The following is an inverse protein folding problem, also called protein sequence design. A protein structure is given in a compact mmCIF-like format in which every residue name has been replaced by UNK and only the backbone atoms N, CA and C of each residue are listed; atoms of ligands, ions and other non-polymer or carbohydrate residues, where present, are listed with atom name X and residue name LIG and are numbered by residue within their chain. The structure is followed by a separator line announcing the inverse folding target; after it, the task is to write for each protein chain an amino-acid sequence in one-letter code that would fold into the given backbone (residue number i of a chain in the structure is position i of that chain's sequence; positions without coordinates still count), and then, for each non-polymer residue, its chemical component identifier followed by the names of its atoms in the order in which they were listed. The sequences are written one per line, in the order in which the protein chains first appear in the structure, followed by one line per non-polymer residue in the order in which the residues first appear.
data_IF_427960734398
#
_entry.id   IF_427960734398
#
_cell.length_a   1.000
_cell.length_b   1.000
_cell.length_c   1.000
_cell.angle_alpha   90.00
_cell.angle_beta   90.00
_cell.angle_gamma   90.00
#
_symmetry.space_group_name_H-M   'P 1'
#
loop_
_entity.id
_entity.type
_entity.pdbx_description
1 polymer ?
#
# COMPACT_ATOMS: atom_id res chain seq x y z
N UNK A 1 51.15 12.22 -0.94
CA UNK A 1 51.01 12.47 0.86
C UNK A 1 51.46 13.50 1.13
N UNK A 2 50.14 13.69 1.56
CA UNK A 2 49.99 15.08 2.18
C UNK A 2 49.77 14.19 4.07
N UNK A 3 50.58 14.94 4.96
CA UNK A 3 50.72 14.36 6.22
C UNK A 3 49.16 14.92 6.76
N UNK A 4 48.21 13.89 7.83
CA UNK A 4 46.87 14.73 7.96
C UNK A 4 47.50 15.40 9.68
N UNK A 5 48.37 15.55 10.18
CA UNK A 5 48.71 16.25 10.79
C UNK A 5 48.30 18.26 11.43
N UNK A 6 47.97 18.59 10.52
CA UNK A 6 47.58 20.03 10.56
C UNK A 6 46.11 20.66 10.94
N UNK A 7 45.25 20.09 10.52
CA UNK A 7 44.08 20.19 10.75
C UNK A 7 43.78 20.12 12.38
N UNK A 8 44.42 19.47 13.27
CA UNK A 8 44.47 19.75 14.83
C UNK A 8 44.80 20.91 15.19
N UNK A 9 45.86 20.93 14.86
CA UNK A 9 46.70 22.17 15.35
C UNK A 9 46.06 23.66 15.27
N UNK A 10 45.16 23.77 14.28
CA UNK A 10 44.16 24.81 13.82
C UNK A 10 43.08 25.18 14.31
N UNK A 11 42.15 23.80 14.53
CA UNK A 11 41.37 24.12 15.60
C UNK A 11 41.99 24.45 17.71
N UNK A 12 42.84 23.79 17.72
CA UNK A 12 43.41 24.12 18.72
C UNK A 12 43.70 25.48 19.37
N UNK A 13 44.28 26.25 18.13
CA UNK A 13 44.99 27.95 18.09
C UNK A 13 43.43 28.60 18.17
N UNK A 14 42.58 28.28 17.09
CA UNK A 14 41.04 29.12 17.54
C UNK A 14 40.23 28.76 18.58
N UNK A 15 40.69 28.27 19.46
CA UNK A 15 39.77 28.08 20.64
C UNK A 15 41.10 28.57 21.98
N UNK A 16 41.85 28.55 21.62
CA UNK A 16 42.56 29.28 22.77
C UNK A 16 42.84 31.06 22.56
N UNK A 17 42.21 31.28 21.41
CA UNK A 17 42.28 32.65 21.07
C UNK A 17 40.71 33.45 21.63
N UNK A 18 40.23 32.20 20.81
CA UNK A 18 38.61 31.90 21.67
C UNK A 18 38.16 32.30 23.74
N UNK A 19 39.08 31.57 24.04
CA UNK A 19 39.37 31.63 25.65
C UNK A 19 40.25 32.67 25.97
N UNK A 20 41.20 33.37 25.17
CA UNK A 20 41.90 34.20 25.74
C UNK A 20 41.05 35.78 25.48
N UNK A 21 40.33 35.40 24.46
CA UNK A 21 38.89 37.14 24.36
C UNK A 21 37.76 36.92 24.98
N UNK A 22 37.35 35.71 25.75
CA UNK A 22 36.65 35.42 26.99
C UNK A 22 36.83 36.08 28.15
N UNK A 23 38.15 35.67 28.62
CA UNK A 23 38.85 36.09 30.31
C UNK A 23 38.54 37.72 30.55
N UNK A 24 38.51 38.35 29.01
CA UNK A 24 38.84 40.00 29.40
C UNK A 24 37.60 40.63 28.74
N UNK A 25 37.32 41.97 30.24
CA UNK A 25 36.11 42.87 30.14
C UNK A 25 36.20 43.59 28.88
N UNK A 26 34.90 43.09 28.16
CA UNK A 26 34.75 44.19 26.97
C UNK A 26 34.76 45.64 26.83
N UNK A 27 33.92 46.27 28.42
CA UNK A 27 34.11 47.50 28.42
C UNK A 27 35.23 48.21 29.43
N UNK A 28 36.06 47.18 30.14
CA UNK A 28 36.76 47.83 30.88
C UNK A 28 38.73 47.17 30.59
N UNK A 29 38.69 46.23 29.55
CA UNK A 29 40.03 46.13 29.25
C UNK A 29 40.69 45.31 30.29
N UNK A 30 40.06 44.73 31.57
CA UNK A 30 40.67 43.99 32.58
C UNK A 30 40.13 42.50 32.88
N UNK A 31 40.75 41.89 33.68
CA UNK A 31 41.21 40.64 33.60
C UNK A 31 39.52 40.35 34.72
N UNK A 32 38.44 39.12 33.83
CA UNK A 32 37.46 38.89 34.32
C UNK A 32 37.62 37.65 35.48
N UNK A 33 37.98 38.39 36.59
CA UNK A 33 38.07 37.48 37.49
C UNK A 33 37.21 37.17 38.53
N UNK A 34 35.72 37.66 38.57
CA UNK A 34 34.94 37.80 39.23
C UNK A 34 33.74 37.02 38.96
N UNK A 35 32.90 36.41 39.38
CA UNK A 35 31.38 35.96 38.74
C UNK A 35 30.59 36.54 40.05
N UNK A 36 29.46 37.29 39.25
CA UNK A 36 28.47 38.05 40.35
C UNK A 36 27.15 36.48 39.87
N UNK A 37 26.65 36.01 41.17
CA UNK A 37 25.92 35.06 40.89
C UNK A 37 24.48 35.31 40.51
N UNK A 38 23.97 36.50 41.37
CA UNK A 38 22.75 37.58 41.06
C UNK A 38 22.72 37.58 39.49
N UNK A 39 23.40 37.83 38.57
CA UNK A 39 23.59 37.72 36.71
C UNK A 39 24.15 37.08 36.23
N UNK A 40 24.25 36.13 37.07
CA UNK A 40 25.19 34.64 36.05
C UNK A 40 26.05 35.34 35.14
N UNK A 41 27.06 36.01 35.32
CA UNK A 41 27.82 36.83 34.54
C UNK A 41 29.29 37.25 35.22
N UNK A 42 30.45 36.63 34.21
CA UNK A 42 31.76 37.17 34.82
C UNK A 42 32.11 38.46 34.57
N UNK A 43 32.85 39.05 35.58
CA UNK A 43 32.90 40.54 35.65
C UNK A 43 34.50 41.25 35.67
N UNK A 44 34.99 42.07 35.70
CA UNK A 44 35.97 42.89 36.20
C UNK A 44 35.75 43.37 37.78
N UNK A 45 37.24 43.34 38.36
CA UNK A 45 36.74 43.97 39.54
C UNK A 45 35.86 46.00 39.11
N UNK A 46 35.94 46.72 37.59
CA UNK A 46 35.54 47.96 37.56
C UNK A 46 34.57 47.63 37.57
N UNK A 47 33.60 46.61 36.96
CA UNK A 47 32.18 46.34 36.28
C UNK A 47 31.50 46.16 38.14
N UNK A 48 32.28 45.59 39.09
CA UNK A 48 31.36 45.71 40.44
C UNK A 48 31.68 46.62 40.86
N UNK A 49 32.59 47.59 40.86
CA UNK A 49 32.20 49.36 41.56
C UNK A 49 31.01 50.19 40.55
N UNK A 50 30.97 49.64 39.28
CA UNK A 50 30.24 50.48 38.31
C UNK A 50 29.23 50.49 38.70
N UNK A 51 28.47 49.13 38.59
CA UNK A 51 27.14 48.62 38.38
C UNK A 51 26.70 47.14 38.84
N UNK A 52 27.45 46.20 39.84
CA UNK A 52 27.55 45.30 40.70
C UNK A 52 27.32 45.34 42.08
N UNK A 53 27.17 46.85 42.60
CA UNK A 53 27.19 46.82 43.92
C UNK A 53 26.17 46.49 44.71
N UNK A 54 26.79 45.59 45.64
CA UNK A 54 25.27 44.97 46.27
C UNK A 54 25.19 43.60 45.84
N UNK A 55 25.89 43.10 44.90
CA UNK A 55 25.14 41.63 44.67
C UNK A 55 26.43 40.52 45.08
N UNK A 56 25.85 39.41 45.20
CA UNK A 56 27.27 38.39 45.67
C UNK A 56 28.37 38.08 44.54
N UNK A 57 29.17 38.02 44.56
CA UNK A 57 30.38 38.10 43.94
C UNK A 57 31.01 36.99 44.69
N UNK A 58 31.69 35.80 43.75
CA UNK A 58 32.97 34.94 44.03
C UNK A 58 33.89 34.97 42.64
N UNK A 59 35.30 34.53 43.43
CA UNK A 59 36.37 34.57 42.50
C UNK A 59 36.48 33.16 41.45
N UNK A 60 36.46 33.25 39.84
CA UNK A 60 35.73 32.70 39.17
C UNK A 60 36.85 31.51 39.18
N UNK A 61 38.06 31.66 39.98
CA UNK A 61 39.04 30.35 40.23
C UNK A 61 38.16 29.15 40.93
N UNK A 62 37.53 29.62 42.43
CA UNK A 62 36.87 28.86 43.39
C UNK A 62 35.29 28.10 42.84
N UNK A 63 34.71 28.98 41.34
CA UNK A 63 33.52 27.98 40.92
C UNK A 63 33.91 27.49 39.64
N UNK A 64 35.10 26.88 39.51
CA UNK A 64 35.34 26.11 38.07
C UNK A 64 35.20 24.27 38.56
N UNK A 65 35.63 23.80 39.93
CA UNK A 65 35.33 23.33 40.44
C UNK A 65 33.92 22.44 40.81
N UNK A 66 33.14 23.32 41.39
CA UNK A 66 31.70 22.59 41.44
C UNK A 66 30.92 22.92 40.47
N UNK A 67 30.86 23.61 39.06
CA UNK A 67 30.42 23.65 38.03
C UNK A 67 30.50 22.72 36.92
N UNK A 68 32.25 22.17 37.10
CA UNK A 68 32.68 20.98 36.53
C UNK A 68 31.78 19.54 37.42
N UNK A 69 31.85 19.70 38.42
CA UNK A 69 30.99 18.83 39.18
C UNK A 69 28.95 18.70 38.81
N UNK A 70 28.92 19.82 38.27
CA UNK A 70 27.55 19.85 38.18
C UNK A 70 27.05 19.23 36.79
N UNK A 71 27.93 19.85 35.62
CA UNK A 71 28.30 18.89 34.04
C UNK A 71 28.50 17.42 34.33
N UNK A 72 29.56 17.16 34.84
CA UNK A 72 29.43 15.73 35.43
C UNK A 72 28.36 15.27 35.93
N UNK A 73 28.25 15.83 36.56
CA UNK A 73 26.17 15.26 36.96
C UNK A 73 25.27 15.12 36.42
N UNK A 74 24.79 16.07 35.54
CA UNK A 74 24.24 16.87 33.91
C UNK A 74 24.63 15.51 32.68
N UNK A 75 25.86 15.39 32.55
CA UNK A 75 26.13 14.40 31.64
C UNK A 75 26.01 13.07 32.18
N UNK A 76 26.39 12.69 33.13
CA UNK A 76 25.68 10.99 33.74
C UNK A 76 23.93 11.07 33.80
N UNK A 77 23.15 12.08 34.58
CA UNK A 77 22.11 11.92 34.26
C UNK A 77 21.15 11.88 32.37
N UNK A 78 22.42 12.60 31.35
CA UNK A 78 21.78 12.86 30.10
C UNK A 78 22.45 11.14 30.01
N UNK A 79 23.28 10.65 29.48
CA UNK A 79 23.88 9.31 29.83
C UNK A 79 22.47 8.15 29.84
N UNK A 80 22.05 8.34 31.35
CA UNK A 80 20.99 7.84 31.76
C UNK A 80 19.57 7.66 31.04
N UNK A 81 19.29 8.64 30.60
CA UNK A 81 18.38 8.95 29.85
C UNK A 81 18.14 8.66 28.43
N UNK A 82 19.35 8.94 27.92
CA UNK A 82 19.90 7.91 26.58
C UNK A 82 19.04 6.63 26.43
N UNK A 83 20.18 5.56 27.35
CA UNK A 83 20.46 4.38 27.32
C UNK A 83 18.58 3.85 27.55
N UNK A 84 17.93 4.49 28.47
CA UNK A 84 16.77 4.14 29.15
C UNK A 84 15.20 4.70 27.45
N UNK A 85 16.13 5.59 27.21
CA UNK A 85 14.65 6.07 25.95
C UNK A 85 15.24 4.59 24.59
N UNK A 86 16.81 4.17 24.50
CA UNK A 86 17.40 3.18 23.65
C UNK A 86 16.20 2.21 23.97
N UNK A 87 16.35 1.66 25.41
CA UNK A 87 15.47 0.74 25.83
C UNK A 87 14.03 1.03 25.27
N UNK A 88 13.37 1.96 25.65
CA UNK A 88 12.53 1.98 25.45
C UNK A 88 11.85 2.04 23.85
N UNK A 89 12.87 2.74 22.70
CA UNK A 89 12.60 2.36 21.22
C UNK A 89 12.73 0.91 21.25
N UNK A 90 13.58 -0.06 21.78
CA UNK A 90 13.71 -1.21 21.48
C UNK A 90 12.15 -2.16 21.68
N UNK A 91 11.49 -1.56 22.98
CA UNK A 91 10.04 -1.92 23.18
C UNK A 91 8.77 -1.85 22.49
N UNK A 92 8.97 -0.39 22.03
CA UNK A 92 8.22 0.09 20.57
C UNK A 92 8.46 -0.63 19.38
N UNK A 93 9.45 -1.01 19.29
CA UNK A 93 9.52 -1.86 17.98
C UNK A 93 9.51 -3.36 17.87
N UNK A 94 9.63 -4.31 19.12
CA UNK A 94 9.04 -4.90 19.18
C UNK A 94 7.41 -5.56 19.67
N UNK A 95 7.01 -4.30 20.59
CA UNK A 95 4.90 -4.25 19.92
C UNK A 95 5.13 -4.02 18.20
N UNK A 96 5.66 -3.24 17.76
CA UNK A 96 5.13 -3.03 16.42
C UNK A 96 5.29 -4.20 15.81
N UNK A 97 6.43 -4.77 15.57
CA UNK A 97 6.83 -6.54 14.88
C UNK A 97 5.44 -7.17 15.11
N UNK A 98 5.20 -7.41 16.51
CA UNK A 98 4.39 -8.03 16.72
C UNK A 98 2.53 -7.96 16.43
N UNK A 99 2.59 -6.53 16.00
CA UNK A 99 1.03 -6.53 15.73
C UNK A 99 1.09 -7.00 14.60
N UNK A 100 2.38 -6.22 13.32
CA UNK A 100 2.37 -6.40 11.97
C UNK A 100 2.60 -8.21 11.86
N UNK A 101 3.10 -8.97 12.53
CA UNK A 101 3.25 -10.48 12.83
C UNK A 101 1.70 -10.73 12.95
N UNK A 102 1.19 -10.30 13.93
CA UNK A 102 -0.31 -11.00 14.04
C UNK A 102 -1.26 -10.42 12.94
N UNK A 103 -1.34 -9.45 12.42
CA UNK A 103 -2.23 -8.89 11.28
C UNK A 103 -2.01 -9.45 10.19
N UNK A 104 -0.73 -9.98 9.97
CA UNK A 104 -0.19 -10.62 8.71
C UNK A 104 -0.92 -12.03 8.86
N UNK A 105 -0.77 -12.60 10.16
CA UNK A 105 -1.58 -13.89 10.26
C UNK A 105 -2.79 -14.22 10.43
N UNK A 106 -3.48 -12.95 10.43
CA UNK A 106 -5.22 -13.37 10.50
C UNK A 106 -5.43 -12.75 8.87
N UNK A 107 -4.46 -12.11 8.41
CA UNK A 107 -4.86 -11.93 6.82
C UNK A 107 -4.61 -13.54 5.86
N UNK A 108 -3.61 -14.07 6.39
CA UNK A 108 -3.35 -15.24 5.68
C UNK A 108 -4.23 -16.33 5.83
N UNK A 109 -4.84 -16.03 7.09
CA UNK A 109 -6.27 -17.09 7.56
C UNK A 109 -7.03 -16.97 6.89
N UNK A 110 -8.00 -15.76 6.57
CA UNK A 110 -8.87 -15.19 5.22
C UNK A 110 -8.69 -15.90 4.17
N UNK A 111 -7.32 -15.57 3.78
CA UNK A 111 -6.51 -16.24 2.55
C UNK A 111 -7.19 -17.53 2.28
N UNK A 112 -6.20 -18.38 3.31
CA UNK A 112 -6.72 -20.53 3.45
C UNK A 112 -8.28 -20.25 3.69
N UNK A 113 -9.12 -19.40 3.67
CA UNK A 113 -10.45 -19.80 3.85
C UNK A 113 -11.28 -19.62 1.91
N UNK A 114 -10.28 -18.56 1.98
CA UNK A 114 -11.04 -18.07 0.68
C UNK A 114 -11.01 -18.79 -0.69
N UNK A 115 -9.41 -19.44 -0.26
CA UNK A 115 -8.69 -20.77 -1.07
C UNK A 115 -9.53 -22.05 -1.05
N UNK A 116 -10.32 -22.67 0.45
CA UNK A 116 -11.37 -23.68 1.04
C UNK A 116 -12.22 -23.69 -0.08
N UNK A 117 -13.04 -22.46 0.14
CA UNK A 117 -14.28 -22.42 -0.33
C UNK A 117 -14.11 -22.36 -2.11
N UNK A 118 -12.95 -21.38 -3.06
CA UNK A 118 -12.67 -21.58 -4.41
C UNK A 118 -12.51 -23.55 -4.64
N UNK A 119 -11.71 -23.73 -4.10
CA UNK A 119 -11.87 -25.35 -4.20
C UNK A 119 -12.85 -26.45 -3.85
N UNK A 120 -13.96 -26.15 -3.44
CA UNK A 120 -15.58 -26.64 -3.37
C UNK A 120 -16.03 -26.27 -4.43
N UNK A 121 -16.26 -25.13 -4.66
CA UNK A 121 -16.91 -24.50 -5.57
C UNK A 121 -16.08 -25.12 -7.28
N UNK A 122 -15.09 -25.07 -6.89
CA UNK A 122 -14.06 -25.84 -8.35
C UNK A 122 -14.37 -27.15 -8.55
N UNK A 123 -14.69 -27.79 -7.12
CA UNK A 123 -14.74 -29.29 -7.42
C UNK A 123 -16.58 -29.55 -7.40
N UNK A 124 -16.95 -29.11 -7.39
CA UNK A 124 -18.75 -28.59 -7.34
C UNK A 124 -18.66 -28.95 -8.70
N UNK A 125 -17.94 -27.73 -9.82
CA UNK A 125 -17.83 -27.90 -10.93
C UNK A 125 -17.62 -28.61 -12.18
N UNK A 126 -16.28 -28.96 -11.68
CA UNK A 126 -15.35 -30.35 -12.79
C UNK A 126 -16.53 -31.42 -12.08
N UNK A 127 -17.20 -31.58 -11.12
CA UNK A 127 -18.27 -33.02 -11.04
C UNK A 127 -19.12 -33.15 -11.84
N UNK A 128 -19.69 -31.38 -11.87
CA UNK A 128 -20.69 -31.22 -12.88
C UNK A 128 -20.78 -31.53 -14.32
N UNK A 129 -19.29 -30.89 -14.89
CA UNK A 129 -18.55 -31.24 -16.32
C UNK A 129 -18.43 -32.71 -16.23
N UNK A 130 -17.82 -33.81 -15.50
CA UNK A 130 -17.58 -34.93 -15.68
C UNK A 130 -19.04 -35.78 -16.22
N UNK A 131 -19.85 -35.32 -15.22
CA UNK A 131 -21.10 -36.27 -15.89
C UNK A 131 -22.14 -35.71 -17.28
N UNK A 132 -21.70 -34.33 -17.43
CA UNK A 132 -21.92 -33.47 -18.56
C UNK A 132 -21.31 -34.10 -19.38
N UNK A 133 -19.96 -34.87 -19.77
CA UNK A 133 -19.35 -35.85 -20.50
C UNK A 133 -19.40 -37.23 -21.01
N UNK A 134 -19.80 -37.88 -19.24
CA UNK A 134 -20.22 -38.75 -19.27
C UNK A 134 -21.62 -39.44 -20.39
N UNK A 135 -22.92 -38.43 -20.03
CA UNK A 135 -23.90 -38.93 -20.77
C UNK A 135 -23.54 -38.52 -22.65
N UNK A 136 -22.67 -37.21 -22.58
CA UNK A 136 -21.94 -37.75 -24.19
C UNK A 136 -21.65 -38.57 -24.91
N UNK A 137 -20.59 -39.53 -23.92
CA UNK A 137 -19.54 -40.47 -24.56
C UNK A 137 -20.72 -42.07 -24.43
N UNK A 138 -21.78 -41.73 -23.56
CA UNK A 138 -22.55 -42.72 -23.71
C UNK A 138 -23.46 -42.91 -25.23
N UNK A 139 -24.26 -41.67 -25.11
CA UNK A 139 -24.49 -41.26 -26.89
C UNK A 139 -23.81 -41.19 -28.27
N UNK A 140 -22.58 -40.82 -27.79
CA UNK A 140 -21.79 -41.15 -28.88
C UNK A 140 -21.21 -42.35 -29.23
N UNK A 141 -21.12 -42.84 -28.35
CA UNK A 141 -21.17 -44.61 -28.15
C UNK A 141 -22.10 -45.44 -28.78
N UNK A 142 -23.36 -45.25 -28.15
CA UNK A 142 -24.40 -45.85 -29.06
C UNK A 142 -24.93 -45.21 -30.67
N UNK A 143 -24.69 -43.69 -30.87
CA UNK A 143 -24.36 -43.72 -32.39
C UNK A 143 -23.15 -44.05 -33.07
N UNK A 144 -22.13 -44.88 -32.83
CA UNK A 144 -21.45 -45.48 -33.25
C UNK A 144 -21.36 -46.92 -33.31
N UNK A 145 -22.22 -47.44 -32.40
CA UNK A 145 -22.94 -48.73 -32.61
C UNK A 145 -23.62 -49.16 -33.91
N UNK A 146 -24.46 -47.82 -33.87
CA UNK A 146 -25.80 -47.65 -35.12
C UNK A 146 -24.54 -47.32 -36.15
N UNK A 147 -23.81 -46.46 -36.36
CA UNK A 147 -22.77 -46.40 -37.56
C UNK A 147 -22.33 -47.51 -38.00
N UNK A 148 -21.87 -48.73 -37.16
CA UNK A 148 -21.25 -49.63 -37.44
C UNK A 148 -21.84 -50.67 -38.24
N UNK A 149 -22.85 -50.81 -37.74
CA UNK A 149 -24.94 -51.61 -38.16
C UNK A 149 -24.73 -50.94 -39.36
N UNK A 150 -25.07 -49.89 -39.25
CA UNK A 150 -25.19 -49.31 -41.26
C UNK A 150 -24.63 -49.61 -41.99
N UNK A 151 -22.85 -49.21 -42.14
CA UNK A 151 -21.58 -49.63 -42.78
C UNK A 151 -21.91 -51.47 -43.05
N UNK A 152 -22.25 -51.82 -41.84
CA UNK A 152 -22.17 -53.90 -42.30
C UNK A 152 -23.14 -53.98 -43.15
N UNK A 153 -24.81 -53.41 -42.77
CA UNK A 153 -25.27 -53.37 -43.93
C UNK A 153 -25.10 -53.03 -45.43
N UNK A 154 -24.58 -51.69 -45.71
CA UNK A 154 -24.23 -51.21 -46.66
C UNK A 154 -23.31 -52.03 -47.58
N UNK A 155 -22.37 -53.00 -46.86
CA UNK A 155 -21.47 -53.67 -47.43
C UNK A 155 -21.83 -55.29 -48.07
N UNK A 156 -23.21 -55.56 -46.90
CA UNK A 156 -24.27 -56.93 -47.37
C UNK A 156 -24.95 -56.37 -49.17
N UNK A 157 -25.27 -55.32 -48.67
CA UNK A 157 -26.12 -54.90 -49.81
C UNK A 157 -25.53 -54.68 -50.87
N UNK A 158 -24.42 -54.34 -50.93
CA UNK A 158 -23.50 -54.07 -52.12
C UNK A 158 -22.35 -55.54 -52.61
N UNK A 159 -22.77 -56.56 -51.88
CA UNK A 159 -22.42 -58.03 -52.38
C UNK A 159 -23.50 -58.50 -52.42
N UNK A 160 -24.68 -58.53 -52.36
CA UNK A 160 -25.97 -58.73 -53.45
C UNK A 160 -26.10 -58.07 -54.54
N UNK A 161 -25.93 -56.93 -55.00
CA UNK A 161 -25.89 -56.15 -55.61
C UNK A 161 -25.07 -56.64 -57.03
N UNK A 162 -23.61 -57.21 -56.57
CA UNK A 162 -23.00 -58.03 -57.39
C UNK A 162 -23.35 -59.25 -57.66
N UNK A 163 -23.72 -60.16 -56.89
CA UNK A 163 -24.17 -61.25 -57.23
C UNK A 163 -25.66 -60.92 -58.36
N UNK A 164 -26.17 -60.27 -57.69
CA UNK A 164 -27.02 -60.29 -58.78
C UNK A 164 -26.96 -59.96 -60.08
N UNK A 165 -26.04 -58.89 -60.24
CA UNK A 165 -25.28 -58.93 -61.49
C UNK A 165 -24.27 -59.90 -62.48
N UNK A 166 -24.05 -60.80 -61.64
CA UNK A 166 -23.21 -61.89 -61.80
C UNK A 166 -24.42 -63.18 -62.54
N UNK A 167 -25.30 -63.05 -61.49
CA UNK A 167 -26.51 -64.27 -62.16
C UNK A 167 -27.53 -63.60 -63.29
N UNK A 168 -27.61 -62.64 -63.68
CA UNK A 168 -28.33 -62.16 -64.29
C UNK A 168 -27.49 -62.48 -65.84
N UNK A 169 -26.01 -62.79 -65.77
CA UNK A 169 -25.45 -62.81 -66.79
C UNK A 169 -25.01 -64.49 -66.72
N UNK A 170 -25.81 -64.94 -65.84
CA UNK A 170 -25.40 -66.37 -65.80
C UNK A 170 -26.31 -67.28 -66.67
N UNK A 171 -25.83 -69.06 -66.74
CA UNK A 171 -26.81 -70.00 -67.67
C UNK A 171 -28.32 -70.00 -66.81
N UNK A 172 -29.45 -70.19 -67.73
CA UNK A 172 -31.03 -70.49 -67.32
C UNK A 172 -31.04 -70.87 -65.81
N UNK A 173 -30.72 -72.15 -65.84
CA UNK A 173 -30.40 -72.83 -64.61
C UNK A 173 -29.92 -72.50 -63.46
N UNK A 174 -28.67 -71.64 -63.27
CA UNK A 174 -28.04 -71.45 -62.18
C UNK A 174 -29.10 -69.94 -62.00
N UNK A 175 -29.71 -68.93 -62.86
CA UNK A 175 -30.57 -67.93 -61.92
C UNK A 175 -31.47 -68.55 -61.54
N UNK A 176 -32.33 -69.77 -61.91
CA UNK A 176 -33.61 -70.36 -61.03
C UNK A 176 -32.91 -70.91 -59.50
N UNK A 177 -32.29 -71.12 -59.76
CA UNK A 177 -31.74 -72.04 -58.33
C UNK A 177 -31.00 -70.98 -57.35
N UNK A 178 -30.28 -69.91 -58.04
CA UNK A 178 -29.71 -68.56 -57.17
C UNK A 178 -30.43 -67.54 -56.80
N UNK A 179 -31.65 -67.25 -58.22
CA UNK A 179 -32.80 -65.78 -57.21
C UNK A 179 -33.57 -66.11 -55.80
N UNK A 180 -33.74 -67.30 -55.66
CA UNK A 180 -34.76 -67.67 -54.62
C UNK A 180 -33.94 -67.15 -53.57
N UNK A 181 -32.64 -67.34 -53.59
CA UNK A 181 -31.91 -66.88 -52.28
C UNK A 181 -31.57 -65.81 -51.84
N UNK A 182 -30.92 -64.96 -53.49
CA UNK A 182 -31.00 -63.52 -53.15
C UNK A 182 -32.40 -62.52 -52.86
N UNK A 183 -33.75 -63.37 -53.47
CA UNK A 183 -34.89 -62.58 -52.90
C UNK A 183 -34.89 -62.60 -51.59
N UNK A 184 -34.68 -63.91 -50.65
CA UNK A 184 -34.32 -63.71 -49.24
C UNK A 184 -34.02 -62.67 -48.54
N UNK A 185 -32.28 -63.06 -49.04
CA UNK A 185 -31.30 -62.30 -48.01
C UNK A 185 -32.30 -60.65 -48.94
N UNK A 186 -32.47 -60.35 -50.04
CA UNK A 186 -33.51 -58.97 -49.46
C UNK A 186 -34.35 -58.25 -49.00
N UNK A 187 -35.27 -59.47 -48.59
CA UNK A 187 -36.02 -59.38 -47.70
C UNK A 187 -35.57 -59.65 -46.18
N UNK A 188 -34.84 -60.02 -46.29
CA UNK A 188 -34.19 -60.04 -44.62
C UNK A 188 -33.02 -58.95 -44.10
N UNK A 189 -32.84 -57.94 -45.68
CA UNK A 189 -32.36 -56.53 -45.54
C UNK A 189 -32.92 -55.62 -45.86
N UNK A 190 -34.16 -55.57 -45.98
CA UNK A 190 -35.02 -54.27 -46.75
C UNK A 190 -36.52 -54.46 -45.59
N UNK A 191 -36.65 -55.55 -45.04
CA UNK A 191 -37.99 -55.46 -43.37
C UNK A 191 -37.00 -54.55 -42.60
N UNK A 192 -36.21 -53.60 -42.88
CA UNK A 192 -36.19 -52.00 -42.73
C UNK A 192 -36.37 -51.58 -41.09
N UNK A 193 -36.67 -52.32 -40.34
CA UNK A 193 -36.90 -51.47 -38.63
C UNK A 193 -35.44 -51.08 -38.15
N UNK A 194 -34.96 -49.99 -39.22
CA UNK A 194 -34.49 -49.13 -38.33
C UNK A 194 -34.68 -48.29 -37.22
N UNK A 195 -34.38 -48.16 -35.72
CA UNK A 195 -35.19 -47.21 -34.76
C UNK A 195 -33.26 -46.40 -34.41
N UNK A 196 -32.97 -44.97 -34.75
CA UNK A 196 -32.51 -43.97 -34.04
C UNK A 196 -32.70 -43.99 -32.54
N UNK A 197 -31.96 -43.76 -31.83
CA UNK A 197 -31.44 -43.40 -30.25
C UNK A 197 -32.07 -42.01 -30.42
N UNK A 198 -32.41 -41.99 -28.92
CA UNK A 198 -33.47 -40.64 -28.62
C UNK A 198 -31.83 -39.79 -28.41
N UNK A 199 -31.92 -38.67 -29.23
CA UNK A 199 -30.60 -37.92 -29.11
C UNK A 199 -31.16 -36.37 -27.97
N UNK A 200 -31.14 -36.62 -27.13
CA UNK A 200 -31.14 -35.70 -25.97
C UNK A 200 -30.35 -34.84 -25.88
N UNK A 201 -29.79 -33.63 -25.73
CA UNK A 201 -28.64 -32.99 -25.56
C UNK A 201 -28.35 -32.38 -23.76
N UNK A 202 -27.57 -33.01 -23.01
CA UNK A 202 -27.40 -32.12 -21.70
C UNK A 202 -27.71 -30.69 -22.04
N UNK A 203 -28.75 -30.04 -21.20
CA UNK A 203 -28.78 -28.68 -20.87
C UNK A 203 -28.34 -28.38 -19.28
N UNK A 204 -27.46 -27.19 -19.20
CA UNK A 204 -26.85 -26.96 -17.97
C UNK A 204 -27.40 -25.17 -17.51
N UNK A 205 -28.27 -24.95 -16.60
CA UNK A 205 -28.87 -23.78 -16.03
C UNK A 205 -28.20 -23.48 -15.20
N UNK A 206 -27.70 -22.09 -15.02
CA UNK A 206 -26.69 -21.59 -14.09
C UNK A 206 -27.88 -21.22 -12.83
N UNK A 207 -27.15 -21.15 -11.63
CA UNK A 207 -27.93 -20.77 -9.97
C UNK A 207 -27.49 -19.78 -9.67
N UNK A 208 -28.08 -18.72 -9.16
CA UNK A 208 -28.05 -17.68 -8.45
C UNK A 208 -26.72 -17.49 -7.55
N UNK A 209 -25.74 -16.61 -7.60
CA UNK A 209 -24.72 -16.24 -6.55
C UNK A 209 -25.07 -15.05 -5.94
N UNK A 210 -25.71 -15.39 -4.49
CA UNK A 210 -25.64 -14.11 -3.31
C UNK A 210 -24.60 -14.41 -3.21
N UNK A 211 -24.17 -13.03 -2.64
CA UNK A 211 -22.90 -12.25 -2.02
C UNK A 211 -23.33 -12.58 -0.24
N UNK A 212 -24.47 -12.47 0.15
CA UNK A 212 -25.00 -12.14 1.33
C UNK A 212 -24.09 -13.56 2.34
N UNK A 213 -24.27 -14.88 1.13
CA UNK A 213 -24.23 -16.06 1.44
C UNK A 213 -22.80 -16.73 1.61
N UNK A 214 -22.11 -15.77 0.69
CA UNK A 214 -20.39 -15.81 0.36
C UNK A 214 -19.83 -15.23 1.57
N UNK A 215 -20.41 -14.04 2.09
CA UNK A 215 -20.23 -13.48 3.23
C UNK A 215 -20.10 -13.96 4.84
N UNK A 216 -20.72 -15.11 4.93
CA UNK A 216 -21.21 -15.56 5.97
C UNK A 216 -20.27 -17.06 5.84
N UNK A 217 -19.88 -17.31 5.16
CA UNK A 217 -18.73 -18.20 4.66
C UNK A 217 -17.22 -18.11 4.70
N UNK A 218 -16.89 -16.86 4.41
CA UNK A 218 -16.42 -15.98 4.34
C UNK A 218 -15.32 -15.59 5.96
N UNK A 219 -16.04 -15.49 7.06
CA UNK A 219 -16.76 -15.05 8.36
C UNK A 219 -16.29 -13.54 8.51
N UNK A 220 -16.41 -13.44 9.39
CA UNK A 220 -16.02 -12.14 10.54
C UNK A 220 -15.05 -11.69 11.19
N UNK A 221 -14.72 -10.51 11.09
CA UNK A 221 -13.78 -9.85 11.67
C UNK A 221 -14.34 -9.48 13.03
N UNK A 222 -13.26 -9.91 13.89
CA UNK A 222 -13.72 -9.35 15.72
C UNK A 222 -13.25 -8.52 16.31
N UNK A 223 -13.58 -7.27 16.26
CA UNK A 223 -12.87 -6.27 16.84
C UNK A 223 -12.12 -5.93 17.79
N UNK A 224 -11.10 -5.89 18.39
CA UNK A 224 -10.25 -5.99 19.54
C UNK A 224 -10.60 -4.16 19.87
N UNK A 225 -11.69 -4.13 20.37
CA UNK A 225 -12.40 -2.83 21.44
C UNK A 225 -12.44 -3.93 22.71
N UNK A 226 -11.29 -3.09 23.63
CA UNK A 226 -12.15 -2.92 24.76
C UNK A 226 -12.38 -1.44 25.41
N UNK A 227 -13.39 -1.45 26.06
CA UNK A 227 -14.79 -0.26 26.43
C UNK A 227 -15.31 0.35 25.45
N UNK A 228 -16.54 -0.09 25.91
CA UNK A 228 -17.94 0.83 26.40
C UNK A 228 -18.07 2.20 25.59
N UNK A 229 -18.79 2.93 24.19
CA UNK A 229 -19.88 3.40 24.92
C UNK A 229 -21.08 3.59 23.74
N UNK A 230 -22.24 2.98 24.02
CA UNK A 230 -23.70 3.75 23.29
C UNK A 230 -23.76 3.99 21.64
N UNK A 231 -25.15 2.69 21.78
CA UNK A 231 -25.98 2.92 21.25
C UNK A 231 -26.66 4.11 20.26
N UNK A 232 -26.62 3.73 18.63
CA UNK A 232 -27.03 4.76 17.72
C UNK A 232 -27.84 3.67 17.06
N UNK A 233 -29.26 2.94 17.86
CA UNK A 233 -30.36 2.82 16.30
C UNK A 233 -30.60 3.82 15.80
N UNK A 234 -30.47 3.95 14.17
CA UNK A 234 -31.79 4.09 13.30
C UNK A 234 -31.70 3.32 11.95
N UNK A 235 -32.69 2.28 11.51
CA UNK A 235 -33.04 1.78 10.38
C UNK A 235 -33.55 2.63 9.56
N UNK A 236 -33.67 3.33 8.14
CA UNK A 236 -34.20 3.30 7.06
C UNK A 236 -34.12 2.64 5.64
N UNK A 237 -34.50 1.84 5.78
CA UNK A 237 -35.30 1.06 4.42
C UNK A 237 -35.86 2.19 3.60
N UNK A 238 -35.18 2.35 2.22
CA UNK A 238 -35.97 2.93 0.94
C UNK A 238 -36.01 2.41 -0.17
N UNK A 239 -37.25 1.55 -0.46
CA UNK A 239 -37.32 1.06 -1.74
C UNK A 239 -37.80 1.76 -2.70
N UNK A 240 -37.75 1.73 -3.74
CA UNK A 240 -38.23 2.16 -5.35
C UNK A 240 -38.43 3.13 -6.12
N UNK A 241 -38.41 3.12 -7.09
CA UNK A 241 -39.07 3.38 -8.07
C UNK A 241 -38.82 3.53 -9.59
N UNK A 242 -38.39 3.04 -10.65
CA UNK A 242 -38.19 3.71 -12.22
C UNK A 242 -39.35 5.32 -12.31
N UNK A 243 -38.92 5.38 -13.68
CA UNK A 243 -39.27 4.40 -15.57
C UNK A 243 -38.09 4.57 -16.37
N UNK A 244 -37.92 3.69 -17.10
CA UNK A 244 -37.84 3.90 -18.81
C UNK A 244 -37.20 4.99 -20.04
N UNK A 245 -36.44 4.06 -20.70
CA UNK A 245 -35.99 3.58 -21.85
C UNK A 245 -35.60 5.01 -22.38
N UNK A 246 -35.12 4.47 -24.15
CA UNK A 246 -34.90 3.25 -24.73
C UNK A 246 -33.64 2.48 -25.66
N UNK A 247 -33.33 1.81 -25.83
CA UNK A 247 -32.98 0.91 -26.94
C UNK A 247 -32.02 1.95 -28.17
N UNK A 248 -31.01 1.31 -28.49
CA UNK A 248 -30.24 1.07 -29.86
C UNK A 248 -29.43 0.08 -30.23
N UNK A 249 -29.62 -1.01 -30.58
CA UNK A 249 -29.51 -2.17 -31.60
C UNK A 249 -27.80 -2.11 -32.28
N UNK A 250 -27.50 -3.64 -31.74
CA UNK A 250 -26.54 -4.57 -32.88
C UNK A 250 -24.87 -3.64 -33.18
N UNK A 251 -23.91 -5.08 -33.12
CA UNK A 251 -22.89 -5.57 -33.73
C UNK A 251 -21.90 -6.15 -33.10
N UNK A 252 -22.15 -7.76 -32.99
CA UNK A 252 -21.06 -8.46 -32.96
C UNK A 252 -19.97 -8.06 -33.89
N UNK A 253 -18.75 -8.88 -34.03
CA UNK A 253 -17.76 -9.88 -33.98
C UNK A 253 -17.38 -10.62 -33.53
N UNK A 254 -17.54 -11.95 -33.53
CA UNK A 254 -16.86 -12.79 -33.38
C UNK A 254 -15.18 -13.07 -33.24
N UNK A 255 -14.63 -13.18 -31.70
CA UNK A 255 -13.05 -13.73 -31.59
C UNK A 255 -13.19 -14.80 -30.05
N UNK A 256 -12.67 -15.56 -31.20
CA UNK A 256 -12.07 -17.06 -30.14
C UNK A 256 -10.77 -15.93 -29.19
N UNK A 257 -10.57 -16.25 -27.78
CA UNK A 257 -9.19 -16.29 -27.29
C UNK A 257 -9.48 -17.18 -25.97
N UNK A 258 -8.76 -17.86 -26.41
CA UNK A 258 -8.11 -18.49 -24.63
C UNK A 258 -8.53 -18.42 -23.37
N UNK A 259 -8.37 -19.44 -22.66
CA UNK A 259 -9.05 -20.18 -21.55
C UNK A 259 -7.44 -19.80 -20.10
N UNK A 260 -6.84 -19.21 -21.01
CA UNK A 260 -5.32 -18.83 -20.22
C UNK A 260 -5.55 -17.53 -19.31
N UNK A 261 -6.54 -16.75 -19.85
CA UNK A 261 -6.06 -15.18 -18.87
C UNK A 261 -6.91 -14.76 -17.44
N UNK A 262 -7.53 -15.77 -17.11
CA UNK A 262 -9.05 -15.62 -16.33
C UNK A 262 -8.32 -16.03 -15.10
N UNK A 263 -6.94 -16.93 -15.15
CA UNK A 263 -6.32 -17.38 -14.23
C UNK A 263 -5.07 -15.94 -13.36
N UNK A 264 -4.66 -15.15 -14.84
CA UNK A 264 -3.49 -14.28 -14.72
C UNK A 264 -4.55 -12.99 -14.03
N UNK A 265 -5.98 -12.75 -14.59
CA UNK A 265 -7.04 -11.75 -13.64
C UNK A 265 -6.87 -11.78 -12.38
N UNK A 266 -6.61 -12.97 -11.90
CA UNK A 266 -7.43 -13.49 -10.39
C UNK A 266 -5.85 -13.03 -9.73
N UNK A 267 -4.80 -13.67 -10.10
CA UNK A 267 -3.40 -13.65 -9.11
C UNK A 267 -2.62 -12.59 -9.61
N UNK A 268 -3.18 -11.56 -10.47
CA UNK A 268 -2.86 -9.78 -10.83
C UNK A 268 -3.80 -8.83 -9.66
N UNK A 269 -5.02 -9.48 -9.15
CA UNK A 269 -6.12 -8.55 -8.40
C UNK A 269 -5.49 -9.29 -6.52
N UNK A 270 -5.24 -10.32 -6.49
CA UNK A 270 -4.10 -11.19 -5.42
C UNK A 270 -3.30 -10.60 -4.79
N UNK A 271 -2.34 -10.20 -6.21
CA UNK A 271 -1.01 -9.65 -6.05
C UNK A 271 -0.75 -8.11 -5.43
N UNK A 272 -2.02 -7.50 -6.39
CA UNK A 272 -2.08 -5.86 -5.95
C UNK A 272 -2.70 -5.85 -5.19
N UNK A 273 -3.59 -6.30 -4.30
CA UNK A 273 -4.42 -5.85 -3.34
C UNK A 273 -3.53 -6.46 -2.10
N UNK A 274 -2.18 -7.62 -2.08
CA UNK A 274 -1.54 -7.78 -1.11
C UNK A 274 -0.62 -6.39 -0.90
N UNK A 275 0.16 -6.14 -2.32
CA UNK A 275 1.15 -4.99 -2.36
C UNK A 275 0.41 -3.67 -2.47
N UNK A 276 -0.40 -3.36 -2.33
CA UNK A 276 -1.90 -2.17 -2.21
C UNK A 276 -1.41 -1.80 -0.55
N UNK A 277 -1.95 -3.10 0.44
CA UNK A 277 -2.01 -3.25 1.66
C UNK A 277 -0.41 -2.62 2.09
N UNK A 278 0.23 -3.92 1.74
CA UNK A 278 2.02 -3.56 2.55
C UNK A 278 2.30 -2.47 1.97
N UNK A 279 2.15 -2.04 1.07
CA UNK A 279 2.65 -0.13 0.30
C UNK A 279 2.00 1.08 1.61
N UNK A 280 0.37 0.62 1.45
CA UNK A 280 0.17 1.67 2.20
C UNK A 280 0.00 1.95 3.39
N UNK A 281 -0.09 0.81 4.03
CA UNK A 281 0.50 0.26 5.33
C UNK A 281 1.45 0.72 5.97
N UNK A 282 2.75 0.58 5.41
CA UNK A 282 4.11 1.09 4.86
C UNK A 282 4.21 2.60 4.77
N UNK A 283 3.61 2.91 4.01
CA UNK A 283 3.53 4.82 3.41
C UNK A 283 2.78 5.35 4.48
N UNK A 284 1.79 4.79 4.96
CA UNK A 284 0.98 5.51 5.80
C UNK A 284 1.88 5.52 7.57
N UNK A 285 2.73 4.50 7.77
CA UNK A 285 3.70 4.26 8.54
C UNK A 285 4.90 5.31 8.86
N UNK A 286 5.18 5.05 7.35
CA UNK A 286 6.80 6.22 7.43
C UNK A 286 6.36 7.95 6.55
N UNK A 287 4.56 7.96 6.78
CA UNK A 287 4.33 9.44 7.14
C UNK A 287 4.06 9.78 8.25
N UNK A 288 4.11 8.63 9.30
CA UNK A 288 3.56 8.94 10.60
C UNK A 288 5.13 8.64 11.94
N UNK A 289 6.06 8.36 11.09
CA UNK A 289 7.48 8.78 11.67
C UNK A 289 7.33 10.60 10.94
N UNK A 290 7.50 11.24 11.50
CA UNK A 290 7.77 12.73 11.54
C UNK A 290 8.99 11.94 11.62
N UNK A 291 10.37 12.47 10.61
CA UNK A 291 11.51 12.43 11.02
C UNK A 291 11.79 13.75 12.32
N UNK A 292 12.39 13.20 13.16
CA UNK A 292 12.59 14.15 14.33
C UNK A 292 14.10 14.67 13.64
N UNK A 293 14.44 15.82 12.76
CA UNK A 293 14.95 16.98 12.71
C UNK A 293 15.68 17.38 14.10
N UNK A 294 17.01 17.44 14.51
CA UNK A 294 17.50 17.51 15.84
C UNK A 294 16.28 19.36 15.75
N UNK A 295 15.54 19.35 16.69
CA UNK A 295 15.13 20.71 17.37
C UNK A 295 16.27 20.77 18.05
N UNK A 296 16.58 21.60 17.17
CA UNK A 296 17.35 23.44 17.93
C UNK A 296 16.11 24.00 18.67
N UNK A 297 16.31 24.31 19.68
CA UNK A 297 14.72 25.35 20.62
C UNK A 297 14.56 26.30 20.06
N UNK A 298 14.33 26.23 19.02
CA UNK A 298 13.99 27.86 18.51
C UNK A 298 12.24 28.37 19.17
N UNK A 299 12.06 28.40 20.20
CA UNK A 299 11.19 29.39 20.29
C UNK A 299 10.03 30.01 19.77
N UNK A 300 8.76 29.45 19.69
CA UNK A 300 7.95 30.48 19.06
C UNK A 300 7.83 31.68 19.15
N UNK A 301 8.62 32.57 17.99
CA UNK A 301 9.16 33.64 18.32
C UNK A 301 8.08 34.73 18.33
N UNK A 302 7.64 36.02 18.51
CA UNK A 302 6.50 36.75 18.98
C UNK A 302 5.89 37.31 17.79
N UNK A 303 4.62 37.08 17.40
CA UNK A 303 4.24 37.15 15.65
C UNK A 303 4.35 38.54 15.88
N UNK A 304 4.36 38.88 14.61
CA UNK A 304 4.21 40.82 14.35
C UNK A 304 2.87 40.96 13.72
N UNK A 305 1.90 41.97 14.41
CA UNK A 305 0.80 41.83 14.25
C UNK A 305 0.54 42.57 12.69
N UNK A 306 -0.65 42.72 12.08
CA UNK A 306 -0.80 43.12 10.62
C UNK A 306 0.41 43.34 9.58
N UNK A 307 1.86 42.20 9.45
CA UNK A 307 2.31 41.86 8.94
C UNK A 307 2.26 40.88 8.00
N UNK A 308 2.19 41.12 6.71
CA UNK A 308 2.26 39.82 5.47
C UNK A 308 4.26 39.70 5.46
N UNK A 309 4.23 38.51 5.08
CA UNK A 309 5.72 38.12 4.22
C UNK A 309 5.42 38.20 2.53
N UNK A 310 5.75 39.36 1.64
CA UNK A 310 5.56 39.16 0.75
C UNK A 310 6.35 37.99 -0.22
N UNK A 311 7.22 37.12 0.13
CA UNK A 311 7.58 35.97 -0.24
C UNK A 311 6.28 34.64 -0.29
N UNK A 312 5.82 34.73 1.08
CA UNK A 312 4.69 33.65 1.17
C UNK A 312 3.28 33.92 1.53
N UNK A 313 3.29 35.55 1.57
CA UNK A 313 1.91 35.84 1.90
C UNK A 313 1.12 35.64 3.42
N UNK A 314 1.84 35.22 4.00
CA UNK A 314 1.79 34.55 5.51
C UNK A 314 1.91 35.44 6.43
N UNK A 315 1.47 34.81 7.55
CA UNK A 315 1.66 36.18 9.09
C UNK A 315 3.65 35.70 9.32
N UNK A 316 4.27 36.84 9.70
CA UNK A 316 5.79 37.06 9.99
C UNK A 316 5.90 36.12 11.75
N UNK A 317 5.83 35.23 11.99
CA UNK A 317 6.65 35.11 13.33
C UNK A 317 8.05 34.99 13.35
N UNK A 318 8.46 35.63 14.86
CA UNK A 318 9.67 35.83 15.46
C UNK A 318 10.52 37.02 14.52
N UNK A 319 11.40 36.65 13.65
CA UNK A 319 12.33 38.08 13.24
C UNK A 319 11.81 38.42 11.87
N UNK A 320 11.26 39.60 12.04
CA UNK A 320 10.83 40.23 10.62
C UNK A 320 11.82 40.96 10.15
N UNK A 321 11.88 40.70 8.38
CA UNK A 321 13.37 41.28 7.77
C UNK A 321 12.41 42.24 6.90
N UNK A 322 12.55 43.69 6.92
CA UNK A 322 12.02 44.71 6.14
C UNK A 322 13.25 45.02 5.46
N UNK A 323 12.71 45.59 3.72
CA UNK A 323 14.20 45.93 2.96
C UNK A 323 14.23 47.42 3.54
N UNK A 324 15.55 47.79 2.97
CA UNK A 324 16.22 48.86 3.76
C UNK A 324 16.02 50.10 2.29
N UNK A 325 15.27 49.62 1.06
CA UNK A 325 15.69 50.30 -0.14
C UNK A 325 14.01 49.84 -0.68
N UNK A 326 13.17 49.11 -0.67
CA UNK A 326 11.68 48.76 -1.06
C UNK A 326 10.71 49.14 0.00
N UNK A 327 9.67 50.04 -0.11
CA UNK A 327 8.92 50.64 0.34
C UNK A 327 7.99 48.96 0.76
N UNK A 328 7.50 49.23 2.08
CA UNK A 328 6.67 47.76 2.40
C UNK A 328 7.23 46.29 1.88
N UNK A 329 8.16 46.48 1.81
CA UNK A 329 8.57 44.88 1.28
C UNK A 329 9.41 44.27 2.54
N UNK A 330 8.47 42.97 3.22
CA UNK A 330 8.57 42.35 4.37
C UNK A 330 8.80 40.81 4.37
N UNK A 331 10.04 40.31 4.72
CA UNK A 331 9.87 38.71 4.69
C UNK A 331 10.21 38.37 6.40
N UNK A 332 9.79 36.71 5.89
CA UNK A 332 9.74 36.12 7.47
C UNK A 332 11.09 35.05 7.16
N UNK A 333 11.82 35.03 8.40
CA UNK A 333 13.25 34.31 8.11
C UNK A 333 12.89 32.96 7.22
N UNK A 334 12.15 32.34 7.21
CA UNK A 334 12.06 31.18 6.06
C UNK A 334 11.81 31.66 4.59
N UNK A 335 11.75 32.58 4.16
CA UNK A 335 11.82 33.66 2.99
C UNK A 335 13.00 34.42 2.48
N UNK A 336 13.79 34.94 3.66
CA UNK A 336 14.76 35.38 3.48
C UNK A 336 16.27 34.72 3.50
N UNK A 337 15.74 33.48 4.42
CA UNK A 337 17.22 32.29 4.05
C UNK A 337 16.85 31.65 2.84
N UNK A 338 15.94 31.89 1.63
CA UNK A 338 16.05 30.95 0.35
C UNK A 338 16.25 31.78 -0.22
N UNK A 339 17.25 33.43 0.04
CA UNK A 339 17.57 34.39 -0.83
C UNK A 339 16.23 35.35 -1.38
N UNK A 340 15.05 35.40 -1.18
CA UNK A 340 14.22 35.97 -2.13
C UNK A 340 14.68 37.38 -1.70
N UNK A 341 14.69 38.42 -2.89
CA UNK A 341 14.98 39.22 -2.27
C UNK A 341 16.37 39.88 -2.38
N UNK A 342 17.34 39.39 -2.44
CA UNK A 342 18.73 39.33 -2.29
C UNK A 342 19.37 40.51 -3.18
N UNK A 343 19.05 41.57 -3.67
CA UNK A 343 19.40 42.91 -4.29
C UNK A 343 19.65 43.85 -3.41
N UNK A 344 18.86 43.98 -1.95
CA UNK A 344 18.70 45.11 -1.26
C UNK A 344 19.35 44.56 0.09
N UNK A 345 19.71 45.29 1.06
CA UNK A 345 19.96 45.19 2.35
C UNK A 345 19.06 45.13 3.20
N UNK A 346 18.62 44.19 4.28
CA UNK A 346 17.46 43.67 4.71
C UNK A 346 17.97 43.90 6.29
N UNK A 347 16.88 44.31 7.29
CA UNK A 347 16.89 44.54 8.17
C UNK A 347 16.30 44.42 9.28
N UNK A 348 17.06 43.19 10.59
CA UNK A 348 15.78 42.26 11.18
C UNK A 348 14.89 42.99 12.09
N UNK A 349 14.09 42.93 12.18
CA UNK A 349 13.21 43.64 13.25
C UNK A 349 12.65 42.53 14.36
N UNK A 350 13.09 42.57 15.76
CA UNK A 350 12.97 40.94 16.65
C UNK A 350 11.54 41.72 17.68
N UNK A 351 11.31 43.05 17.45
CA UNK A 351 10.45 43.17 18.47
C UNK A 351 8.95 43.72 17.57
N UNK A 352 7.90 42.86 17.49
CA UNK A 352 6.91 43.72 17.32
C UNK A 352 6.30 45.48 17.30
N UNK A 353 7.26 45.79 16.38
CA UNK A 353 6.91 47.70 17.07
C UNK A 353 5.54 47.81 16.01
N UNK A 354 4.88 48.77 16.89
CA UNK A 354 3.42 49.44 16.42
C UNK A 354 3.29 50.19 15.54
N UNK A 355 4.36 50.33 14.26
CA UNK A 355 4.25 51.42 13.52
C UNK A 355 2.91 52.06 13.04
N UNK A 356 2.42 52.95 13.68
CA UNK A 356 1.40 53.66 13.26
C UNK A 356 1.55 53.95 11.63
N UNK A 357 0.29 54.00 10.57
CA UNK A 357 0.77 54.60 9.49
C UNK A 357 0.67 55.80 10.14
#
# INVERSE_FOLDING_TARGET
MKTPEDGSQRQHTKQEERQAAASVCRQHKKENDLYCKDCNLTLCYKCFITGHQGHTLTNVEDLGEPFRQELQQMKSTIGQTILQNNENKGLVISAMSQLVDSSEAECNKVDQQVDKIYQVLKGAGEELKTKIREQCTDKTTALNDVLVHLEDLDTKLEDLENATTRVEKSEVQEILDTTPIIRQQMEDYTDGNFSMPDIDCPKFEEGEIDSDDLSEQLGKLMSLTSSDDSDVDESTELEKDGPDAPEATENEPEERTDSTSSMQLLDLIQSDMRSQFQSDMMAQFLSTVVPVTPQKPEARGVLHPNVLCDGCEGKVYGVRFKCCVCPDYDLCSSCEGTGLHNQHDMRQILTPQATKR
#
